data_IF_209407926286
#
_entry.id   IF_209407926286
#
_cell.length_a   1.000
_cell.length_b   1.000
_cell.length_c   1.000
_cell.angle_alpha   90.00
_cell.angle_beta   90.00
_cell.angle_gamma   90.00
#
_symmetry.space_group_name_H-M   'P 1'
#
loop_
_entity.id
_entity.type
_entity.pdbx_description
1 polymer ?
#
# COMPACT_ATOMS: atom_id res chain seq x y z
N UNK A 1 -43.83 16.16 -31.34
CA UNK A 1 -42.68 15.29 -30.67
C UNK A 1 -41.82 16.24 -31.15
N UNK A 2 -40.67 17.34 -30.32
CA UNK A 2 -39.65 17.99 -30.77
C UNK A 2 -38.61 17.14 -31.17
N UNK A 3 -37.76 17.37 -31.95
CA UNK A 3 -36.77 17.15 -32.45
C UNK A 3 -35.61 16.79 -31.30
N UNK A 4 -35.55 17.24 -30.33
CA UNK A 4 -34.71 17.35 -29.02
C UNK A 4 -35.03 15.80 -28.54
N UNK A 5 -36.72 15.47 -28.46
CA UNK A 5 -36.92 14.13 -27.98
C UNK A 5 -36.47 13.00 -28.98
N UNK A 6 -36.65 13.07 -30.03
CA UNK A 6 -35.92 12.68 -31.40
C UNK A 6 -34.72 11.99 -30.90
N UNK A 7 -33.84 13.38 -30.40
CA UNK A 7 -32.34 12.84 -30.33
C UNK A 7 -32.09 12.42 -29.30
N UNK A 8 -32.77 12.55 -27.82
CA UNK A 8 -32.78 11.62 -26.73
C UNK A 8 -32.89 10.20 -27.18
N UNK A 9 -34.06 10.20 -27.90
CA UNK A 9 -34.20 8.36 -27.62
C UNK A 9 -33.27 8.09 -28.95
N UNK A 10 -32.64 8.41 -29.97
CA UNK A 10 -31.43 8.12 -30.77
C UNK A 10 -30.17 7.90 -30.14
N UNK A 11 -29.74 9.27 -28.86
CA UNK A 11 -28.45 9.07 -28.49
C UNK A 11 -28.75 7.44 -27.51
N UNK A 12 -29.83 7.31 -27.07
CA UNK A 12 -30.13 6.30 -26.06
C UNK A 12 -29.92 4.73 -27.05
N UNK A 13 -30.20 4.76 -28.54
CA UNK A 13 -29.65 3.67 -29.31
C UNK A 13 -27.88 4.05 -29.63
N UNK A 14 -27.71 4.88 -29.78
CA UNK A 14 -25.99 4.19 -30.17
C UNK A 14 -25.18 3.99 -28.69
N UNK A 15 -25.88 4.14 -27.85
CA UNK A 15 -25.00 3.76 -26.76
C UNK A 15 -25.74 2.20 -26.25
N UNK A 16 -26.22 1.84 -27.24
CA UNK A 16 -26.92 0.42 -26.84
C UNK A 16 -27.84 0.25 -25.90
N UNK A 17 -28.49 1.00 -25.27
CA UNK A 17 -29.30 1.12 -24.18
C UNK A 17 -30.90 1.53 -24.66
N UNK A 18 -31.49 2.23 -26.29
CA UNK A 18 -32.18 2.81 -26.64
C UNK A 18 -33.44 1.95 -27.19
N UNK A 19 -34.70 1.89 -26.94
CA UNK A 19 -36.17 1.19 -28.00
C UNK A 19 -35.81 1.02 -29.16
N UNK A 20 -36.25 0.24 -29.91
CA UNK A 20 -36.32 0.39 -31.45
C UNK A 20 -37.91 0.79 -31.51
N UNK A 21 -38.10 2.39 -31.68
CA UNK A 21 -39.34 2.92 -31.62
C UNK A 21 -39.08 3.23 -33.49
N UNK A 22 -40.11 2.70 -33.96
CA UNK A 22 -40.10 3.32 -35.62
C UNK A 22 -40.65 4.62 -35.28
N UNK A 23 -41.19 5.67 -34.59
CA UNK A 23 -41.63 6.83 -34.98
C UNK A 23 -40.57 7.82 -34.94
N UNK A 24 -39.29 7.02 -34.45
CA UNK A 24 -38.14 8.04 -34.77
C UNK A 24 -37.21 7.79 -35.98
N UNK A 25 -37.62 6.74 -36.71
CA UNK A 25 -37.05 6.45 -37.96
C UNK A 25 -38.07 6.96 -38.82
N UNK A 26 -39.09 7.20 -38.84
CA UNK A 26 -39.65 8.17 -39.53
C UNK A 26 -39.83 9.39 -39.41
N UNK A 27 -39.33 10.24 -38.24
CA UNK A 27 -39.11 11.59 -38.20
C UNK A 27 -37.73 11.90 -38.80
N UNK A 28 -36.63 11.04 -38.29
CA UNK A 28 -35.16 11.01 -38.87
C UNK A 28 -35.31 10.89 -40.65
N UNK A 29 -36.34 10.75 -41.17
CA UNK A 29 -36.40 10.69 -42.69
C UNK A 29 -37.56 11.65 -43.41
N UNK A 30 -37.80 12.62 -42.33
CA UNK A 30 -38.29 13.68 -42.78
C UNK A 30 -37.92 14.62 -42.23
N UNK A 31 -36.56 14.49 -41.99
CA UNK A 31 -36.22 15.53 -40.97
C UNK A 31 -35.06 16.12 -41.49
N UNK A 32 -34.36 17.19 -41.93
CA UNK A 32 -33.43 17.30 -42.19
C UNK A 32 -32.44 17.76 -41.13
N UNK A 33 -32.78 18.37 -40.39
CA UNK A 33 -32.35 18.59 -38.60
C UNK A 33 -32.02 17.33 -38.08
N UNK A 34 -32.76 16.73 -38.37
CA UNK A 34 -32.03 15.46 -37.15
C UNK A 34 -30.98 14.54 -38.55
N UNK A 35 -31.30 14.45 -39.69
CA UNK A 35 -30.28 13.87 -40.52
C UNK A 35 -28.86 13.94 -40.02
N UNK A 36 -28.91 15.77 -40.20
CA UNK A 36 -27.31 16.54 -40.06
C UNK A 36 -27.20 16.37 -38.72
N UNK A 37 -27.52 16.07 -37.52
CA UNK A 37 -27.61 15.45 -36.35
C UNK A 37 -27.09 14.25 -36.22
N UNK A 38 -27.67 13.26 -36.98
CA UNK A 38 -27.19 11.75 -36.63
C UNK A 38 -25.83 11.51 -37.78
N UNK A 39 -25.55 12.21 -39.02
CA UNK A 39 -24.47 12.19 -39.40
C UNK A 39 -23.14 12.98 -38.93
N UNK A 40 -23.47 14.50 -38.11
CA UNK A 40 -22.54 14.60 -37.42
C UNK A 40 -22.06 13.64 -36.40
N UNK A 41 -22.76 12.94 -35.57
CA UNK A 41 -22.74 12.26 -34.10
C UNK A 41 -21.96 11.02 -34.22
N UNK A 42 -22.30 10.08 -35.77
CA UNK A 42 -21.83 8.98 -36.37
C UNK A 42 -20.38 9.34 -37.03
N UNK A 43 -20.28 10.62 -37.36
CA UNK A 43 -18.78 11.34 -38.02
C UNK A 43 -17.80 11.63 -36.71
N UNK A 44 -18.36 11.88 -34.99
CA UNK A 44 -17.78 11.97 -34.10
C UNK A 44 -17.28 10.50 -33.85
N UNK A 45 -18.44 9.72 -33.55
CA UNK A 45 -17.66 8.05 -33.11
C UNK A 45 -16.58 7.69 -33.62
N UNK A 46 -16.90 7.42 -35.20
CA UNK A 46 -15.97 6.84 -36.21
C UNK A 46 -14.50 7.96 -36.02
N UNK A 47 -14.70 9.26 -35.26
CA UNK A 47 -13.16 10.25 -34.94
C UNK A 47 -13.15 9.87 -33.21
N UNK A 48 -13.85 8.45 -32.86
CA UNK A 48 -13.52 8.53 -31.34
C UNK A 48 -12.65 7.25 -31.49
N UNK A 49 -13.78 6.30 -32.35
CA UNK A 49 -13.31 4.81 -32.84
C UNK A 49 -11.66 5.04 -33.30
N UNK A 50 -11.07 6.01 -34.11
CA UNK A 50 -9.96 5.33 -34.17
C UNK A 50 -8.89 6.29 -33.09
N UNK A 51 -9.32 5.92 -31.58
CA UNK A 51 -8.65 6.38 -30.98
C UNK A 51 -8.87 5.00 -29.75
N UNK A 52 -9.78 4.41 -30.23
CA UNK A 52 -10.48 3.38 -29.14
C UNK A 52 -9.36 2.32 -29.01
N UNK A 53 -8.85 2.23 -27.83
CA UNK A 53 -7.93 1.46 -27.16
C UNK A 53 -8.28 0.04 -28.44
N UNK A 54 -6.85 -0.22 -28.35
CA UNK A 54 -6.51 -1.17 -29.17
C UNK A 54 -7.25 -2.48 -28.09
N UNK A 55 -7.93 -3.37 -29.20
CA UNK A 55 -8.26 -4.54 -27.95
C UNK A 55 -7.61 -5.16 -27.21
N UNK A 56 -7.42 -4.72 -25.64
CA UNK A 56 -6.56 -5.64 -24.98
C UNK A 56 -7.06 -6.91 -24.03
N UNK A 57 -5.66 -7.56 -24.28
CA UNK A 57 -6.29 -8.48 -23.89
C UNK A 57 -6.81 -8.75 -22.80
N UNK A 58 -7.73 -9.63 -21.90
CA UNK A 58 -8.24 -9.63 -20.87
C UNK A 58 -7.49 -10.09 -19.69
N UNK A 59 -6.90 -9.12 -18.77
CA UNK A 59 -5.83 -9.60 -17.88
C UNK A 59 -6.55 -9.85 -16.84
N UNK A 60 -8.03 -10.14 -16.43
CA UNK A 60 -8.38 -10.28 -15.23
C UNK A 60 -7.72 -12.11 -14.35
N UNK A 61 -8.47 -12.72 -15.80
CA UNK A 61 -7.72 -14.10 -15.05
C UNK A 61 -6.09 -14.35 -15.16
N UNK A 62 -5.44 -13.51 -15.35
CA UNK A 62 -3.68 -12.93 -14.97
C UNK A 62 -3.98 -12.42 -13.41
N UNK A 63 -4.06 -11.58 -13.45
CA UNK A 63 -4.50 -10.68 -12.31
C UNK A 63 -5.08 -11.96 -11.25
N UNK A 64 -6.16 -12.58 -11.12
CA UNK A 64 -6.61 -13.48 -9.78
C UNK A 64 -5.65 -14.53 -10.03
N UNK A 65 -5.12 -14.63 -10.70
CA UNK A 65 -4.70 -15.81 -10.84
C UNK A 65 -2.41 -15.85 -9.88
N UNK A 66 -2.08 -14.46 -10.06
CA UNK A 66 -1.07 -13.48 -9.75
C UNK A 66 -1.22 -13.41 -7.86
N UNK A 67 -3.00 -13.52 -7.64
CA UNK A 67 -3.43 -12.89 -5.98
C UNK A 67 -3.51 -14.49 -5.78
N UNK A 68 -3.82 -15.15 -5.82
CA UNK A 68 -4.07 -16.74 -5.79
C UNK A 68 -2.41 -17.02 -5.19
N UNK A 69 -1.93 -16.67 -6.58
CA UNK A 69 -0.80 -17.31 -5.93
C UNK A 69 0.45 -16.47 -4.36
N UNK A 70 0.09 -15.10 -4.29
CA UNK A 70 0.37 -14.56 -3.35
C UNK A 70 -0.18 -14.94 -2.15
N UNK A 71 -1.32 -15.41 -1.88
CA UNK A 71 -2.08 -15.66 -0.74
C UNK A 71 -1.72 -16.95 -0.50
N UNK A 72 -1.28 -18.30 -1.56
CA UNK A 72 -0.63 -19.35 -1.32
C UNK A 72 0.74 -19.18 -0.76
N UNK A 73 1.38 -18.22 -1.27
CA UNK A 73 2.66 -17.67 -0.86
C UNK A 73 2.51 -17.55 0.64
N UNK A 74 1.97 -16.08 0.93
CA UNK A 74 1.47 -15.91 2.39
C UNK A 74 1.37 -17.19 3.56
N UNK A 75 0.45 -18.26 2.86
CA UNK A 75 0.27 -19.17 3.61
C UNK A 75 1.20 -20.37 3.75
N UNK A 76 2.42 -20.12 2.93
CA UNK A 76 3.43 -20.97 2.66
C UNK A 76 4.40 -20.66 3.86
N UNK A 77 4.43 -19.30 4.04
CA UNK A 77 5.64 -18.69 4.90
C UNK A 77 5.14 -18.68 6.32
N UNK A 78 3.92 -18.71 6.83
CA UNK A 78 3.36 -18.30 7.92
C UNK A 78 3.29 -19.98 8.45
N UNK A 79 3.82 -21.13 8.03
CA UNK A 79 4.69 -22.36 8.28
C UNK A 79 5.61 -22.50 8.07
N UNK A 80 6.58 -21.20 7.58
CA UNK A 80 7.90 -21.49 7.74
C UNK A 80 9.13 -21.50 8.88
N UNK A 81 9.00 -22.63 9.16
CA UNK A 81 9.59 -22.50 10.83
C UNK A 81 10.93 -22.04 10.53
N UNK A 82 11.92 -21.77 9.68
CA UNK A 82 12.82 -20.90 9.56
C UNK A 82 12.77 -19.39 9.90
N UNK A 83 11.88 -19.03 9.71
CA UNK A 83 11.23 -17.82 10.16
C UNK A 83 10.90 -17.27 11.65
N UNK A 84 10.11 -18.73 12.19
CA UNK A 84 9.96 -18.61 14.00
C UNK A 84 10.98 -17.58 14.76
N UNK A 85 12.44 -18.41 14.81
CA UNK A 85 12.94 -17.75 15.79
C UNK A 85 13.13 -15.89 15.39
N UNK A 86 12.95 -15.50 14.60
CA UNK A 86 13.23 -14.14 13.99
C UNK A 86 11.87 -13.19 14.08
N UNK A 87 10.68 -14.38 14.45
CA UNK A 87 9.36 -13.63 14.22
C UNK A 87 8.90 -13.46 15.82
N UNK A 88 9.63 -14.36 16.69
CA UNK A 88 9.84 -14.83 18.16
C UNK A 88 10.58 -13.71 18.90
N UNK A 89 11.66 -13.41 18.30
CA UNK A 89 12.57 -11.71 18.41
C UNK A 89 11.71 -10.91 18.35
N UNK A 90 10.98 -10.54 17.49
CA UNK A 90 10.21 -8.92 16.76
C UNK A 90 9.20 -9.19 17.93
N UNK A 91 8.46 -10.32 18.40
CA UNK A 91 7.68 -9.99 19.06
C UNK A 91 7.64 -9.72 20.47
N UNK A 92 8.76 -10.53 20.67
CA UNK A 92 9.44 -10.55 22.56
C UNK A 92 9.95 -9.15 22.47
N UNK A 93 10.68 -8.41 21.61
CA UNK A 93 11.26 -7.32 21.52
C UNK A 93 9.84 -5.81 21.56
N UNK A 94 9.23 -6.25 20.31
CA UNK A 94 8.32 -5.29 20.48
C UNK A 94 7.48 -5.31 21.42
N UNK A 95 6.81 -6.15 21.96
CA UNK A 95 5.96 -6.43 23.50
C UNK A 95 6.62 -5.40 24.72
N UNK A 96 7.93 -6.32 25.03
CA UNK A 96 9.08 -5.33 25.66
C UNK A 96 8.95 -3.67 25.46
N UNK A 97 9.81 -3.57 24.55
CA UNK A 97 9.07 -1.72 23.71
C UNK A 97 7.88 -0.94 23.80
N UNK A 98 6.81 -1.77 24.09
CA UNK A 98 5.69 -1.20 24.33
C UNK A 98 5.20 -1.10 25.62
N UNK A 99 5.72 -2.09 26.33
CA UNK A 99 5.76 -2.27 27.73
C UNK A 99 6.12 -1.23 28.24
N UNK A 100 7.21 -0.62 27.73
CA UNK A 100 8.30 0.57 28.18
C UNK A 100 7.60 1.85 28.27
N UNK A 101 7.12 2.06 26.91
CA UNK A 101 6.46 3.32 26.12
C UNK A 101 5.60 3.57 26.15
N UNK A 102 4.90 2.58 26.93
CA UNK A 102 2.91 2.75 27.32
C UNK A 102 2.74 4.02 28.82
N UNK A 103 4.18 3.75 29.65
CA UNK A 103 3.99 4.69 31.34
C UNK A 103 4.56 5.69 30.42
N UNK A 104 5.54 6.15 29.46
CA UNK A 104 5.77 7.27 29.15
C UNK A 104 4.90 8.04 28.46
N UNK A 105 4.15 7.25 27.10
CA UNK A 105 3.07 7.57 26.83
C UNK A 105 1.26 8.26 27.77
N UNK A 106 1.36 7.40 28.90
CA UNK A 106 0.21 7.69 29.57
C UNK A 106 0.36 8.48 30.86
N UNK A 107 1.90 8.66 31.41
CA UNK A 107 1.83 9.19 32.04
C UNK A 107 3.02 10.13 32.01
N UNK A 108 3.31 10.37 31.01
CA UNK A 108 4.33 11.81 30.48
C UNK A 108 5.50 11.74 31.58
N UNK A 109 6.26 10.54 32.33
CA UNK A 109 7.14 10.81 33.01
C UNK A 109 8.47 10.50 32.10
N UNK A 110 9.55 11.30 31.51
CA UNK A 110 10.41 11.32 31.30
C UNK A 110 11.77 12.04 31.80
N UNK A 111 12.74 11.29 32.22
CA UNK A 111 13.90 11.54 32.96
C UNK A 111 14.20 12.84 32.15
N UNK A 112 14.07 14.41 33.09
CA UNK A 112 14.45 15.27 32.19
C UNK A 112 13.51 16.20 31.07
N UNK A 113 12.65 15.82 30.88
CA UNK A 113 11.54 15.97 30.05
C UNK A 113 10.74 16.79 30.40
N UNK A 114 9.73 17.35 29.65
CA UNK A 114 8.60 17.83 30.10
C UNK A 114 7.55 16.89 29.74
N UNK A 115 6.09 16.80 30.37
CA UNK A 115 5.23 15.98 29.78
C UNK A 115 4.65 15.97 28.68
N UNK A 116 4.57 17.32 27.94
CA UNK A 116 4.09 17.38 26.13
C UNK A 116 5.65 16.56 25.41
N UNK A 117 7.08 16.83 25.61
CA UNK A 117 7.89 15.94 25.08
C UNK A 117 8.07 14.60 25.39
N UNK A 118 7.56 14.32 26.48
CA UNK A 118 7.67 12.73 27.33
C UNK A 118 6.47 11.52 26.40
N UNK A 119 5.41 12.58 26.21
CA UNK A 119 3.95 11.80 25.68
C UNK A 119 4.13 11.71 24.15
N UNK A 120 5.17 13.00 23.31
CA UNK A 120 5.39 12.96 22.24
C UNK A 120 6.33 11.68 21.56
N UNK A 121 7.62 11.62 22.45
CA UNK A 121 8.09 10.32 22.45
C UNK A 121 7.59 8.99 22.65
N UNK A 122 6.75 9.15 23.68
CA UNK A 122 6.38 7.44 24.24
C UNK A 122 5.37 7.03 22.79
N UNK A 123 4.75 8.19 22.06
CA UNK A 123 4.07 7.71 20.62
C UNK A 123 5.21 7.42 20.02
N UNK A 124 5.69 7.54 19.43
CA UNK A 124 6.88 7.34 18.65
C UNK A 124 7.17 5.75 18.93
N UNK A 125 7.64 5.82 19.92
CA UNK A 125 8.15 4.28 20.65
C UNK A 125 6.98 3.48 20.54
N UNK A 126 5.77 3.74 21.03
CA UNK A 126 4.71 3.06 20.59
C UNK A 126 4.52 2.30 19.47
N UNK A 127 4.87 3.78 18.16
CA UNK A 127 4.22 3.17 17.18
C UNK A 127 5.66 2.19 16.39
N UNK A 128 6.62 2.40 16.64
CA UNK A 128 7.50 1.64 16.51
C UNK A 128 7.37 0.40 16.66
N UNK A 129 7.19 -0.27 18.08
CA UNK A 129 6.53 -1.12 19.13
C UNK A 129 5.57 -1.75 18.52
N UNK A 130 4.76 -1.58 17.85
CA UNK A 130 3.72 -1.82 16.48
C UNK A 130 3.90 -2.35 15.70
N UNK A 131 4.81 -1.13 15.18
CA UNK A 131 5.52 -2.02 13.70
C UNK A 131 6.65 -2.84 13.96
N UNK A 132 7.29 -3.27 14.85
CA UNK A 132 7.82 -4.48 14.88
C UNK A 132 7.08 -5.72 14.89
N UNK A 133 5.55 -5.85 15.61
CA UNK A 133 4.45 -6.38 15.79
C UNK A 133 4.30 -6.73 14.53
N UNK A 134 3.68 -5.76 13.66
CA UNK A 134 2.94 -5.98 12.36
C UNK A 134 4.23 -6.62 11.52
N UNK A 135 5.31 -6.17 11.78
CA UNK A 135 6.24 -7.01 10.77
C UNK A 135 6.10 -8.77 11.15
N UNK A 136 6.57 -8.69 12.00
CA UNK A 136 6.37 -9.90 13.04
C UNK A 136 5.52 -10.77 12.48
N UNK A 137 3.82 -9.97 12.09
CA UNK A 137 3.00 -11.12 11.68
C UNK A 137 2.90 -10.93 10.02
N UNK A 138 3.74 -9.53 9.25
CA UNK A 138 3.48 -10.02 8.32
C UNK A 138 4.93 -9.58 7.58
N UNK A 139 5.79 -10.78 7.72
CA UNK A 139 7.55 -10.45 7.50
C UNK A 139 7.56 -10.18 5.78
N UNK A 140 6.44 -10.13 4.57
CA UNK A 140 6.33 -8.70 3.70
C UNK A 140 6.77 -7.65 3.82
N UNK A 141 6.36 -7.25 4.76
CA UNK A 141 6.57 -5.76 5.40
C UNK A 141 7.74 -5.56 6.27
N UNK A 142 8.49 -6.33 6.59
CA UNK A 142 9.76 -5.84 7.06
C UNK A 142 10.78 -5.32 6.51
N UNK A 143 10.99 -5.35 4.58
CA UNK A 143 11.56 -4.32 3.92
C UNK A 143 11.27 -2.96 3.74
N UNK A 144 10.10 -3.03 4.11
CA UNK A 144 9.34 -1.30 4.46
C UNK A 144 9.68 -0.50 5.26
N UNK A 145 10.27 -1.57 6.61
CA UNK A 145 10.26 -0.80 8.08
C UNK A 145 12.29 -0.53 8.07
N UNK A 146 12.84 -1.82 7.46
CA UNK A 146 14.50 -1.83 7.74
C UNK A 146 14.77 0.11 7.16
N UNK A 147 14.42 0.70 6.05
CA UNK A 147 15.27 2.00 5.73
C UNK A 147 14.76 3.17 7.13
N UNK A 148 13.32 2.67 7.32
CA UNK A 148 12.86 3.59 8.95
C UNK A 148 13.36 3.46 9.64
N UNK A 149 13.60 2.21 9.94
CA UNK A 149 14.07 2.11 11.67
C UNK A 149 15.84 1.88 11.20
N UNK A 150 16.61 2.31 10.55
CA UNK A 150 17.73 2.41 10.28
C UNK A 150 17.89 3.74 10.57
N UNK A 151 17.62 4.56 9.73
CA UNK A 151 17.63 6.48 10.11
C UNK A 151 17.61 6.44 11.32
N UNK A 152 16.45 6.22 12.22
CA UNK A 152 16.19 6.67 13.81
C UNK A 152 17.37 5.95 14.25
N UNK A 153 17.49 4.62 14.06
CA UNK A 153 18.90 3.89 14.66
C UNK A 153 20.18 5.02 14.62
N UNK A 154 20.09 4.90 13.62
CA UNK A 154 21.28 6.22 13.19
C UNK A 154 21.12 7.62 13.94
N UNK A 155 20.13 8.25 13.44
CA UNK A 155 20.02 9.61 14.26
C UNK A 155 20.01 9.26 16.33
N UNK A 156 19.44 8.37 16.60
CA UNK A 156 19.75 8.16 18.15
C UNK A 156 21.21 7.83 18.41
N UNK A 157 21.64 6.89 18.06
CA UNK A 157 22.83 6.39 18.02
C UNK A 157 24.15 7.65 18.15
N UNK A 158 23.84 8.46 16.96
CA UNK A 158 24.94 9.91 16.89
C UNK A 158 24.20 11.00 18.16
N UNK A 159 22.67 11.04 18.60
CA UNK A 159 22.60 12.50 19.37
C UNK A 159 23.09 11.43 21.04
N UNK A 160 23.03 10.03 21.04
CA UNK A 160 23.57 9.27 22.58
C UNK A 160 24.92 9.72 22.26
N UNK A 161 25.80 9.70 21.15
CA UNK A 161 27.23 9.61 21.82
C UNK A 161 27.79 10.96 21.98
N UNK A 162 26.41 12.11 21.18
CA UNK A 162 27.28 13.22 21.57
C UNK A 162 26.98 13.42 23.22
N UNK A 163 25.38 13.22 23.43
CA UNK A 163 25.21 13.34 25.21
C UNK A 163 25.96 12.51 25.98
N UNK A 164 26.24 11.43 25.41
CA UNK A 164 27.57 10.38 26.61
C UNK A 164 29.13 11.84 26.64
N UNK A 165 29.35 11.94 25.48
CA UNK A 165 30.56 13.18 24.98
C UNK A 165 30.88 14.29 25.90
N UNK A 166 29.36 15.27 25.93
CA UNK A 166 28.95 16.04 26.83
C UNK A 166 28.76 15.82 27.97
N UNK A 167 28.62 14.39 28.67
CA UNK A 167 28.17 14.10 30.23
C UNK A 167 26.68 14.39 30.61
N UNK A 168 25.91 14.37 29.27
CA UNK A 168 24.37 14.70 29.95
C UNK A 168 23.77 13.17 29.93
N UNK A 169 24.21 12.17 29.26
CA UNK A 169 23.81 10.93 29.69
C UNK A 169 24.96 10.23 29.77
N UNK A 170 24.40 8.63 30.52
CA UNK A 170 25.57 7.75 31.21
C UNK A 170 25.42 6.20 29.97
N UNK A 171 26.77 5.88 29.86
CA UNK A 171 26.67 4.63 29.03
C UNK A 171 25.34 3.71 29.16
N UNK A 172 25.45 3.69 30.98
CA UNK A 172 24.05 2.54 31.64
C UNK A 172 22.64 3.17 31.13
N UNK A 173 22.41 4.67 31.12
CA UNK A 173 21.22 5.16 30.94
C UNK A 173 20.82 5.19 29.47
N UNK A 174 21.51 4.88 28.43
CA UNK A 174 21.70 4.94 27.08
C UNK A 174 21.50 3.31 26.51
N UNK A 175 21.29 1.92 27.28
CA UNK A 175 21.20 1.14 27.08
C UNK A 175 19.72 0.42 26.31
N UNK A 176 19.09 1.40 27.03
CA UNK A 176 17.21 1.13 26.25
C UNK A 176 17.52 1.40 24.35
N UNK A 177 18.26 2.53 24.01
CA UNK A 177 18.88 2.39 22.80
C UNK A 177 19.16 1.51 22.05
N UNK A 178 19.65 0.39 22.75
CA UNK A 178 20.27 -0.57 21.95
C UNK A 178 18.52 -1.79 21.58
N UNK A 179 17.74 -1.51 22.62
CA UNK A 179 17.00 -2.21 21.76
C UNK A 179 16.46 -2.17 20.57
N UNK A 180 16.76 -0.66 20.08
CA UNK A 180 16.11 -0.11 18.64
C UNK A 180 16.98 -0.92 17.59
N UNK A 181 18.64 -0.97 17.68
CA UNK A 181 19.41 -1.18 17.25
C UNK A 181 19.59 -3.31 17.28
N UNK A 182 18.85 -3.58 18.18
CA UNK A 182 18.59 -5.43 18.48
C UNK A 182 17.11 -5.26 17.18
N UNK A 183 16.29 -4.44 17.08
CA UNK A 183 15.08 -4.56 15.91
C UNK A 183 15.22 -4.17 14.80
N UNK A 184 16.47 -3.16 14.60
CA UNK A 184 16.61 -3.33 13.07
C UNK A 184 17.56 -4.58 12.72
N UNK A 185 18.34 -5.46 13.08
CA UNK A 185 18.89 -6.29 13.15
C UNK A 185 17.94 -7.49 13.16
N UNK A 186 16.85 -8.01 13.93
CA UNK A 186 15.83 -8.46 13.49
C UNK A 186 14.90 -8.41 12.65
N UNK A 187 14.85 -7.30 12.34
CA UNK A 187 14.07 -6.97 11.32
C UNK A 187 14.47 -6.99 9.51
N UNK A 188 16.18 -6.75 9.86
CA UNK A 188 16.79 -6.85 8.52
C UNK A 188 16.74 -8.35 8.59
N UNK A 189 17.04 -9.55 9.42
CA UNK A 189 17.41 -10.54 9.16
C UNK A 189 16.06 -11.50 8.89
N UNK A 190 14.66 -10.94 9.51
CA UNK A 190 13.46 -11.12 8.78
C UNK A 190 13.30 -10.46 7.52
N UNK A 191 13.68 -9.77 6.86
CA UNK A 191 13.50 -9.43 5.74
C UNK A 191 14.14 -9.67 4.97
N UNK A 192 15.78 -10.18 4.58
CA UNK A 192 16.81 -10.90 4.67
C UNK A 192 16.20 -12.92 4.07
N UNK A 193 15.96 -13.33 5.51
CA UNK A 193 14.92 -14.58 5.23
C UNK A 193 13.60 -14.86 4.74
N UNK A 194 13.09 -13.69 4.09
CA UNK A 194 11.88 -13.71 3.46
C UNK A 194 12.25 -13.33 2.23
N UNK A 195 12.87 -13.24 1.64
CA UNK A 195 13.36 -13.17 0.54
C UNK A 195 13.50 -14.54 -0.18
N UNK A 196 12.54 -15.50 -0.99
CA UNK A 196 11.89 -15.83 -2.34
C UNK A 196 12.88 -15.45 -3.41
N UNK A 197 13.30 -16.38 -4.32
CA UNK A 197 13.85 -16.30 -5.19
C UNK A 197 12.35 -15.69 -5.99
N UNK A 198 12.55 -14.70 -6.90
CA UNK A 198 11.71 -14.21 -8.00
C UNK A 198 11.89 -15.40 -9.26
N UNK A 199 11.09 -16.51 -9.17
CA UNK A 199 11.12 -17.56 -10.39
C UNK A 199 10.35 -16.75 -11.40
N UNK A 200 11.91 -15.92 -12.12
CA UNK A 200 11.58 -15.16 -13.44
C UNK A 200 10.32 -15.57 -14.49
N UNK A 201 9.43 -15.13 -14.80
CA UNK A 201 8.67 -15.27 -15.90
C UNK A 201 9.50 -16.02 -17.17
N UNK A 202 9.06 -17.36 -17.70
CA UNK A 202 9.72 -18.02 -18.83
C UNK A 202 8.54 -17.23 -19.75
N UNK A 203 9.27 -16.36 -20.52
CA UNK A 203 9.55 -15.30 -21.65
C UNK A 203 9.97 -16.13 -22.92
N UNK A 204 9.44 -17.60 -22.95
CA UNK A 204 9.39 -18.07 -24.09
C UNK A 204 8.57 -17.65 -24.93
N UNK A 205 9.14 -16.76 -26.20
CA UNK A 205 8.29 -16.48 -27.20
C UNK A 205 7.76 -17.32 -28.41
N UNK A 206 6.97 -17.39 -28.14
CA UNK A 206 5.87 -18.35 -29.31
C UNK A 206 5.42 -17.81 -30.53
#
# INVERSE_FOLDING_TARGET
>A
MDCDAYREVLSARLDGRGDDDPGVDAHVAGCPACQAWLAAVEGLGARVDEHRAQAVTDRSPAILAALADELAAEERDARDESLLPWRAGLIALGVVELALALPVLLLGHEAGAGTHVAREMGSFDVALAVGFLVAAWRPARAWGMVPLVAVLAACLAVTSGVDIAEGRATFGGELLHLTHLLGLVLLWMLAHAYRRPVSGPNLAPS
#
